data_IF_044759739906
#
_entry.id   IF_044759739906
#
_cell.length_a   1.000
_cell.length_b   1.000
_cell.length_c   1.000
_cell.angle_alpha   90.00
_cell.angle_beta   90.00
_cell.angle_gamma   90.00
#
_symmetry.space_group_name_H-M   'P 1'
#
loop_
_entity.id
_entity.type
_entity.pdbx_description
1 polymer ?
#
# COMPACT_ATOMS: atom_id res chain seq x y z
N UNK A 1 -24.92 12.81 -14.49
CA UNK A 1 -23.91 14.03 -13.77
C UNK A 1 -23.13 13.55 -12.35
N UNK A 2 -24.48 12.75 -11.16
CA UNK A 2 -23.85 12.11 -9.48
C UNK A 2 -22.57 11.29 -9.86
N UNK A 3 -22.30 10.48 -10.71
CA UNK A 3 -22.02 8.81 -10.96
C UNK A 3 -20.09 9.51 -11.29
N UNK A 4 -19.71 10.57 -11.97
CA UNK A 4 -18.42 10.89 -12.19
C UNK A 4 -17.84 11.42 -10.99
N UNK A 5 -18.90 12.10 -10.55
CA UNK A 5 -18.12 13.10 -9.22
C UNK A 5 -17.71 11.65 -8.10
N UNK A 6 -18.61 11.07 -7.60
CA UNK A 6 -18.83 10.37 -6.84
C UNK A 6 -17.63 9.38 -7.23
N UNK A 7 -17.17 8.87 -8.14
CA UNK A 7 -15.83 8.39 -8.91
C UNK A 7 -14.77 8.76 -8.62
N UNK A 8 -14.65 10.17 -8.33
CA UNK A 8 -13.54 11.16 -8.43
C UNK A 8 -13.35 11.15 -7.14
N UNK A 9 -14.11 11.24 -6.10
CA UNK A 9 -14.39 11.55 -4.83
C UNK A 9 -13.91 10.25 -4.06
N UNK A 10 -14.45 9.15 -4.27
CA UNK A 10 -13.88 7.81 -4.00
C UNK A 10 -12.89 7.25 -4.56
N UNK A 11 -11.94 7.81 -5.35
CA UNK A 11 -10.84 7.78 -5.27
C UNK A 11 -9.86 8.54 -4.67
N UNK A 12 -10.19 10.01 -4.59
CA UNK A 12 -9.69 10.48 -3.65
C UNK A 12 -9.64 9.68 -1.89
N UNK A 13 -10.55 9.50 -1.89
CA UNK A 13 -10.70 8.75 -0.35
C UNK A 13 -9.81 7.49 -0.61
N UNK A 14 -9.84 7.02 -1.06
CA UNK A 14 -9.05 5.64 -1.42
C UNK A 14 -7.93 6.10 -1.38
N UNK A 15 -7.62 6.32 -1.78
CA UNK A 15 -5.80 7.03 -1.98
C UNK A 15 -5.25 7.54 -0.14
N UNK A 16 -6.29 7.22 0.81
CA UNK A 16 -5.81 7.69 2.01
C UNK A 16 -5.43 6.31 2.97
N UNK A 17 -5.97 5.46 2.66
CA UNK A 17 -5.58 3.84 3.06
C UNK A 17 -3.95 3.78 3.09
N UNK A 18 -3.72 3.66 1.31
CA UNK A 18 -2.20 3.36 0.82
C UNK A 18 -1.17 4.39 1.64
N UNK A 19 -1.85 6.00 1.53
CA UNK A 19 -0.67 6.72 2.19
C UNK A 19 -0.39 6.76 3.45
N UNK A 20 -1.43 6.43 4.08
CA UNK A 20 -1.12 5.95 5.41
C UNK A 20 -0.58 4.87 5.68
N UNK A 21 -0.71 3.98 5.16
CA UNK A 21 -0.16 2.46 4.72
C UNK A 21 1.88 2.93 4.74
N UNK A 22 1.74 3.98 3.69
CA UNK A 22 3.58 4.04 3.55
C UNK A 22 3.70 4.72 4.00
N UNK A 23 3.23 6.10 4.52
CA UNK A 23 3.23 6.63 5.77
C UNK A 23 4.02 5.83 7.54
N UNK A 24 3.05 4.94 7.61
CA UNK A 24 3.51 4.15 9.03
C UNK A 24 5.07 2.99 8.61
N UNK A 25 4.58 2.49 7.46
CA UNK A 25 5.88 1.41 6.88
C UNK A 25 6.85 2.00 7.07
N UNK A 26 7.37 3.22 5.64
CA UNK A 26 8.41 4.01 5.45
C UNK A 26 8.96 4.84 6.84
N UNK A 27 8.41 5.84 7.18
CA UNK A 27 8.63 6.66 7.67
C UNK A 27 8.39 6.33 9.68
N UNK A 28 7.95 4.93 9.49
CA UNK A 28 7.53 4.86 11.09
C UNK A 28 8.63 3.96 11.80
N UNK A 29 9.15 3.03 10.74
CA UNK A 29 10.08 2.21 11.05
C UNK A 29 9.14 0.83 11.30
N UNK A 30 8.13 0.80 11.04
CA UNK A 30 7.24 -0.41 11.78
C UNK A 30 7.92 -2.00 10.96
N UNK A 31 8.58 -2.56 11.61
CA UNK A 31 9.88 -3.30 11.15
C UNK A 31 9.29 -4.73 10.94
N UNK A 32 8.48 -5.12 11.93
CA UNK A 32 7.61 -6.24 11.76
C UNK A 32 6.91 -6.74 10.43
N UNK A 33 6.41 -5.97 9.51
CA UNK A 33 5.59 -6.13 8.66
C UNK A 33 6.55 -6.63 7.16
N UNK A 34 7.54 -5.83 7.69
CA UNK A 34 8.80 -5.91 6.27
C UNK A 34 10.11 -6.94 6.64
N UNK A 35 10.17 -6.96 7.97
CA UNK A 35 11.44 -8.19 8.06
C UNK A 35 10.87 -9.14 7.75
N UNK A 36 9.56 -9.69 7.84
CA UNK A 36 9.31 -11.31 7.71
C UNK A 36 9.46 -11.36 5.81
N UNK A 37 8.49 -10.46 4.87
CA UNK A 37 9.14 -10.27 3.41
C UNK A 37 11.17 -10.73 3.35
N UNK A 38 11.31 -9.57 3.84
CA UNK A 38 12.70 -9.62 3.43
C UNK A 38 13.63 -11.03 3.76
N UNK A 39 13.21 -11.25 5.22
CA UNK A 39 14.06 -12.74 5.57
C UNK A 39 13.85 -13.74 4.82
N UNK A 40 12.50 -13.99 3.63
CA UNK A 40 12.60 -14.86 3.14
C UNK A 40 12.75 -13.97 1.75
N UNK A 41 12.92 -13.10 1.07
CA UNK A 41 13.68 -13.50 -0.03
C UNK A 41 15.60 -13.08 0.05
N UNK A 42 15.93 -12.77 1.58
CA UNK A 42 17.19 -13.14 1.40
C UNK A 42 17.63 -14.58 1.77
N UNK A 43 16.82 -15.28 2.38
CA UNK A 43 16.36 -17.07 2.41
C UNK A 43 17.08 -17.62 0.82
N UNK A 44 16.25 -16.94 -0.05
CA UNK A 44 16.11 -17.15 -1.50
C UNK A 44 17.11 -16.42 -2.01
N UNK A 45 18.16 -15.36 -1.73
CA UNK A 45 18.56 -14.58 -3.28
C UNK A 45 19.45 -13.84 -2.26
N UNK A 46 20.40 -14.53 -1.11
CA UNK A 46 21.07 -13.72 -0.37
C UNK A 46 21.82 -12.65 -1.08
N UNK A 47 22.31 -11.85 -0.34
CA UNK A 47 23.34 -10.65 -0.96
C UNK A 47 23.18 -9.64 -2.18
N UNK A 48 21.50 -10.34 -2.33
CA UNK A 48 20.88 -9.83 -4.18
C UNK A 48 20.46 -7.99 -3.70
N UNK A 49 19.79 -7.57 -3.01
CA UNK A 49 19.45 -5.82 -2.76
C UNK A 49 19.61 -5.90 -1.04
N UNK A 50 20.15 -4.95 -0.44
CA UNK A 50 20.05 -4.05 0.60
C UNK A 50 18.65 -4.29 1.13
N UNK A 51 18.48 -4.18 2.59
CA UNK A 51 17.36 -4.62 3.71
C UNK A 51 16.25 -3.42 3.34
N UNK A 52 16.76 -2.12 3.22
CA UNK A 52 16.04 -0.50 2.94
C UNK A 52 15.49 -0.69 1.43
N UNK A 53 16.30 -1.62 1.03
CA UNK A 53 15.89 -0.80 -0.85
C UNK A 53 14.73 -2.05 -0.73
N UNK A 54 15.05 -3.20 0.04
CA UNK A 54 14.01 -4.50 -0.61
C UNK A 54 12.55 -4.10 -0.18
N UNK A 55 12.06 -3.29 1.26
CA UNK A 55 11.71 -2.81 2.07
C UNK A 55 10.72 -1.74 1.42
N UNK A 56 11.56 -0.83 1.01
CA UNK A 56 10.73 0.10 0.05
C UNK A 56 9.97 -0.31 -0.96
N UNK A 57 10.75 -0.79 -1.57
CA UNK A 57 10.31 -1.60 -3.13
C UNK A 57 8.97 -2.18 -2.80
N UNK A 58 9.00 -2.79 -2.20
CA UNK A 58 7.57 -3.87 -1.15
C UNK A 58 6.87 -3.36 -0.92
N UNK A 59 7.07 -2.27 0.29
CA UNK A 59 5.72 -1.42 0.43
C UNK A 59 5.22 -0.60 -0.65
N UNK A 60 5.76 0.38 -1.09
CA UNK A 60 5.11 0.92 -2.46
C UNK A 60 4.58 -0.26 -3.72
N UNK A 61 4.68 -1.84 -3.91
CA UNK A 61 4.08 -2.52 -4.03
C UNK A 61 2.63 -2.58 -3.76
N UNK A 62 2.59 -3.30 -2.14
CA UNK A 62 1.81 -3.50 -1.14
C UNK A 62 0.32 -2.24 -0.91
N UNK A 63 1.11 -1.01 -1.26
CA UNK A 63 0.20 0.17 -1.78
C UNK A 63 -0.51 0.33 -2.73
N UNK A 64 0.17 -0.01 -3.65
CA UNK A 64 -0.22 -0.06 -5.13
C UNK A 64 -1.75 -0.50 -4.84
N UNK A 65 -1.41 -2.14 -4.96
CA UNK A 65 -2.44 -3.47 -4.64
C UNK A 65 -3.38 -3.03 -4.12
N UNK A 66 -3.45 -1.79 -2.47
CA UNK A 66 -4.48 -1.55 -1.44
C UNK A 66 -5.25 -0.57 -2.23
N UNK A 67 -4.99 0.16 -3.46
CA UNK A 67 -5.62 1.25 -3.93
C UNK A 67 -7.08 0.68 -4.91
N UNK A 68 -7.16 -0.64 -5.59
CA UNK A 68 -8.30 -0.97 -5.86
C UNK A 68 -9.39 -1.51 -4.88
N UNK A 69 -8.62 -2.09 -3.90
CA UNK A 69 -9.94 -2.88 -3.04
C UNK A 69 -10.63 -1.27 -1.83
N UNK A 70 -9.25 -0.56 -1.48
CA UNK A 70 -10.19 0.67 -0.91
C UNK A 70 -11.08 1.73 -2.20
N UNK A 71 -10.82 1.31 -2.70
CA UNK A 71 -11.64 2.20 -4.13
C UNK A 71 -13.09 1.95 -4.22
N UNK A 72 -12.88 0.31 -4.31
CA UNK A 72 -13.89 -0.45 -3.97
C UNK A 72 -14.96 -0.70 -3.14
N UNK A 73 -14.41 -0.65 -1.89
CA UNK A 73 -15.10 -0.30 -0.47
C UNK A 73 -15.48 1.27 -0.64
N UNK A 74 -14.71 2.44 -0.89
CA UNK A 74 -15.21 4.10 -0.55
C UNK A 74 -16.61 3.77 -1.89
N UNK A 75 -16.40 3.35 -2.88
CA UNK A 75 -17.27 3.50 -3.79
C UNK A 75 -18.43 2.78 -3.52
N UNK A 76 -18.65 1.75 -2.91
CA UNK A 76 -19.29 0.94 -2.90
C UNK A 76 -20.11 1.82 -1.48
N UNK A 77 -19.74 2.39 -0.52
CA UNK A 77 -20.47 3.07 -0.07
C UNK A 77 -20.80 4.20 0.63
N UNK A 78 -20.57 4.91 -1.08
CA UNK A 78 -20.71 6.11 -1.43
C UNK A 78 -22.17 5.66 -2.17
N UNK A 79 -22.13 4.64 -3.15
CA UNK A 79 -23.37 4.64 -3.68
C UNK A 79 -24.60 4.46 -2.67
N UNK A 80 -24.66 3.82 -1.64
CA UNK A 80 -25.47 3.79 -0.94
C UNK A 80 -26.70 4.96 -0.01
#
# INVERSE_FOLDING_TARGET
>A
MKTERTKILAFIIALILPTLFLWITVFSGASAFNLLPFEIHEAINPGGASENTFIIVFDVIVAILLIIPSYLIVRNILRK
#
